data_IF_518454193597
#
_entry.id   IF_518454193597
#
_cell.length_a   1.000
_cell.length_b   1.000
_cell.length_c   1.000
_cell.angle_alpha   90.00
_cell.angle_beta   90.00
_cell.angle_gamma   90.00
#
_symmetry.space_group_name_H-M   'P 1'
#
loop_
_entity.id
_entity.type
_entity.pdbx_description
1 polymer ?
#
# COMPACT_ATOMS: atom_id res chain seq x y z
N UNK A 1 -6.88 -33.93 -24.92
CA UNK A 1 -6.89 -34.20 -23.26
C UNK A 1 -6.24 -32.47 -23.02
N UNK A 2 -7.05 -31.67 -22.45
CA UNK A 2 -7.10 -30.58 -21.96
C UNK A 2 -6.64 -30.36 -20.83
N UNK A 3 -5.48 -30.60 -20.34
CA UNK A 3 -4.62 -29.94 -19.18
C UNK A 3 -4.03 -29.15 -19.13
N UNK A 4 -4.51 -28.42 -18.76
CA UNK A 4 -4.35 -27.83 -18.31
C UNK A 4 -3.59 -26.36 -17.92
N UNK A 5 -3.65 -25.80 -18.67
CA UNK A 5 -3.21 -24.28 -18.82
C UNK A 5 -4.40 -23.25 -17.97
N UNK A 6 -5.08 -23.96 -16.89
CA UNK A 6 -5.83 -23.17 -15.72
C UNK A 6 -4.99 -22.72 -14.74
N UNK A 7 -3.73 -23.50 -14.39
CA UNK A 7 -2.54 -23.21 -13.23
C UNK A 7 -1.81 -21.75 -13.41
N UNK A 8 -1.66 -21.37 -14.70
CA UNK A 8 -0.62 -21.06 -15.23
C UNK A 8 -1.32 -19.50 -14.88
N UNK A 9 -2.86 -19.86 -15.49
CA UNK A 9 -3.77 -18.27 -15.10
C UNK A 9 -3.96 -17.97 -14.07
N UNK A 10 -4.11 -19.29 -13.26
CA UNK A 10 -4.35 -18.41 -11.53
C UNK A 10 -3.10 -17.67 -11.40
N UNK A 11 -1.89 -18.05 -11.59
CA UNK A 11 -0.80 -17.42 -10.83
C UNK A 11 -0.83 -15.99 -11.09
N UNK A 12 -1.07 -15.36 -12.73
CA UNK A 12 -1.06 -14.46 -13.08
C UNK A 12 -1.84 -13.04 -12.38
N UNK A 13 -2.42 -13.49 -11.75
CA UNK A 13 -3.16 -12.87 -10.47
C UNK A 13 -3.16 -12.43 -9.29
N UNK A 14 -2.30 -11.08 -9.61
CA UNK A 14 -1.50 -9.95 -8.56
C UNK A 14 -2.02 -9.12 -8.29
N UNK A 15 -2.18 -8.78 -6.70
CA UNK A 15 -2.54 -7.69 -6.13
C UNK A 15 -1.56 -6.63 -6.39
N UNK A 16 -0.46 -6.30 -6.70
CA UNK A 16 0.29 -4.96 -6.14
C UNK A 16 0.89 -5.83 -8.26
N UNK A 17 0.95 -4.70 -8.97
CA UNK A 17 1.77 -4.69 -9.95
C UNK A 17 2.54 -3.16 -10.23
N UNK A 18 3.56 -3.17 -11.30
CA UNK A 18 4.52 -2.62 -11.23
C UNK A 18 4.25 -1.52 -13.05
N UNK A 19 4.12 -0.75 -13.17
CA UNK A 19 4.36 -0.21 -15.09
C UNK A 19 5.26 1.00 -14.91
N UNK A 20 5.89 0.93 -15.07
CA UNK A 20 7.07 2.21 -15.16
C UNK A 20 7.38 2.80 -13.56
N UNK A 21 6.74 4.00 -13.16
CA UNK A 21 7.28 4.34 -11.78
C UNK A 21 5.84 4.44 -11.10
N UNK A 22 4.85 3.34 -12.14
CA UNK A 22 3.12 3.47 -10.88
C UNK A 22 3.63 2.34 -10.58
N UNK A 23 2.88 1.95 -9.55
CA UNK A 23 2.71 0.97 -8.38
C UNK A 23 1.32 1.24 -8.22
N UNK A 24 0.38 -0.22 -8.90
CA UNK A 24 -0.92 -0.88 -8.96
C UNK A 24 -1.37 -1.61 -7.58
N UNK A 25 -2.41 -1.25 -6.39
CA UNK A 25 -2.52 -2.25 -5.47
C UNK A 25 -4.28 -1.94 -5.60
N UNK A 26 -4.50 -3.32 -6.23
CA UNK A 26 -6.24 -4.02 -6.29
C UNK A 26 -6.37 -4.91 -5.72
N UNK A 27 -6.56 -4.80 -4.06
CA UNK A 27 -7.61 -5.74 -3.84
C UNK A 27 -7.71 -5.83 -1.89
N UNK A 28 -7.63 -6.93 -1.49
CA UNK A 28 -7.89 -6.84 -0.05
C UNK A 28 -6.37 -6.61 0.62
N UNK A 29 -6.59 -5.27 1.89
CA UNK A 29 -5.11 -5.37 2.60
C UNK A 29 -5.30 -6.40 3.43
N UNK A 30 -4.13 -7.47 3.12
CA UNK A 30 -3.76 -8.71 3.84
C UNK A 30 -2.23 -8.31 4.07
N UNK A 31 -1.70 -9.21 5.18
CA UNK A 31 -0.05 -9.14 5.39
C UNK A 31 0.72 -9.64 4.26
N UNK A 32 -0.11 -11.20 3.67
CA UNK A 32 0.99 -11.07 2.35
C UNK A 32 0.85 -10.54 1.09
N UNK A 33 -0.26 -9.91 1.11
CA UNK A 33 0.02 -8.90 -0.02
C UNK A 33 0.37 -7.31 0.72
N UNK A 34 0.64 -7.10 1.53
CA UNK A 34 1.25 -5.92 1.34
C UNK A 34 3.21 -5.96 1.69
N UNK A 35 3.55 -7.00 2.28
CA UNK A 35 5.00 -7.62 2.18
C UNK A 35 5.12 -8.01 0.70
N UNK A 36 4.58 -8.21 -0.11
CA UNK A 36 4.41 -8.26 -1.85
C UNK A 36 4.75 -6.93 -2.30
N UNK A 37 3.73 -6.09 -2.00
CA UNK A 37 3.53 -4.58 -1.96
C UNK A 37 5.12 -3.65 -1.61
N UNK A 38 5.32 -3.97 -0.17
CA UNK A 38 6.68 -3.36 -0.07
C UNK A 38 7.99 -3.89 -0.38
N UNK A 39 8.19 -5.44 -0.95
CA UNK A 39 8.86 -5.69 -1.84
C UNK A 39 9.63 -5.00 -3.05
N UNK A 40 7.76 -4.90 -3.87
CA UNK A 40 7.75 -4.32 -5.47
C UNK A 40 8.51 -2.56 -5.05
N UNK A 41 7.74 -2.15 -3.91
CA UNK A 41 7.81 -0.81 -4.13
C UNK A 41 9.37 -0.55 -3.52
N UNK A 42 10.05 -1.25 -2.28
CA UNK A 42 11.29 -1.61 -2.62
C UNK A 42 12.49 -1.67 -3.15
N UNK A 43 11.91 -2.16 -4.77
CA UNK A 43 12.80 -2.72 -5.58
C UNK A 43 12.71 -0.93 -6.75
N UNK A 44 11.46 -0.87 -6.69
CA UNK A 44 11.34 0.46 -7.31
C UNK A 44 11.82 1.88 -7.39
N UNK A 45 12.21 1.57 -5.89
CA UNK A 45 12.44 2.94 -4.99
C UNK A 45 14.47 2.86 -5.49
N UNK A 46 14.99 1.60 -4.79
CA UNK A 46 16.09 1.73 -5.15
C UNK A 46 16.66 1.56 -7.18
N UNK A 47 15.66 1.46 -7.77
CA UNK A 47 16.29 1.26 -9.48
C UNK A 47 15.91 2.29 -9.39
N UNK A 48 15.07 3.29 -9.22
CA UNK A 48 14.73 5.37 -9.41
C UNK A 48 15.81 6.39 -8.82
N UNK A 49 16.30 5.32 -7.35
CA UNK A 49 17.87 5.93 -6.57
C UNK A 49 18.95 5.77 -7.36
N UNK A 50 19.26 4.64 -8.39
CA UNK A 50 20.40 4.73 -8.97
C UNK A 50 20.11 5.62 -10.16
N UNK A 51 19.00 5.42 -10.56
CA UNK A 51 18.63 6.70 -12.22
C UNK A 51 18.90 7.85 -11.78
N UNK A 52 18.67 8.58 -10.47
CA UNK A 52 18.59 9.81 -10.27
C UNK A 52 20.34 10.11 -9.70
N UNK A 53 20.85 8.86 -9.77
CA UNK A 53 22.48 9.04 -9.50
C UNK A 53 23.05 9.11 -10.89
N UNK A 54 22.44 9.12 -11.58
CA UNK A 54 23.30 8.47 -13.11
C UNK A 54 22.78 10.07 -13.97
N UNK A 55 21.70 10.49 -13.62
CA UNK A 55 20.53 11.56 -14.76
C UNK A 55 20.65 12.79 -13.57
N UNK A 56 21.42 13.83 -14.03
CA UNK A 56 22.04 14.77 -13.16
C UNK A 56 20.31 15.57 -13.32
N UNK A 57 19.94 16.14 -12.35
CA UNK A 57 18.39 16.54 -13.29
C UNK A 57 17.29 15.70 -12.30
N UNK A 58 17.80 15.05 -12.40
CA UNK A 58 15.98 13.84 -12.64
C UNK A 58 15.59 13.46 -11.12
N UNK A 59 14.53 14.20 -10.81
CA UNK A 59 13.85 13.74 -9.89
C UNK A 59 12.95 12.95 -9.65
N UNK A 60 12.97 11.71 -9.29
CA UNK A 60 11.71 10.62 -9.26
C UNK A 60 10.56 10.43 -8.79
N UNK A 61 9.50 10.23 -8.83
CA UNK A 61 8.46 9.96 -8.20
C UNK A 61 7.55 8.82 -8.64
N UNK A 62 7.41 8.12 -7.36
CA UNK A 62 6.59 6.83 -7.30
C UNK A 62 5.02 7.33 -7.07
N UNK A 63 4.43 6.46 -8.13
CA UNK A 63 2.85 7.43 -8.02
C UNK A 63 2.12 5.76 -7.85
N UNK A 64 1.41 5.74 -6.75
CA UNK A 64 1.07 4.24 -5.96
C UNK A 64 -0.89 4.42 -5.99
N UNK A 65 -1.02 3.50 -6.91
CA UNK A 65 -2.55 3.81 -7.22
C UNK A 65 -3.61 2.89 -5.96
N UNK A 66 -4.30 3.22 -5.32
CA UNK A 66 -4.96 2.44 -4.44
C UNK A 66 -6.09 1.71 -4.92
N UNK A 67 -6.95 1.14 -4.76
CA UNK A 67 -8.18 0.26 -5.01
C UNK A 67 -9.15 -0.49 -4.22
N UNK A 68 -9.06 -0.21 -2.56
CA UNK A 68 -9.13 -1.40 -1.61
C UNK A 68 -10.34 -1.04 -0.86
N UNK A 69 -10.88 -1.74 -0.25
CA UNK A 69 -12.01 -1.78 0.63
C UNK A 69 -11.46 -1.65 1.98
N UNK A 70 -10.10 -2.64 1.80
CA UNK A 70 -9.58 -2.23 3.53
C UNK A 70 -9.23 -3.77 3.57
N UNK A 71 -9.17 -3.99 4.92
CA UNK A 71 -8.63 -5.37 5.19
C UNK A 71 -8.12 -5.51 6.79
N UNK A 72 -6.79 -5.74 6.86
CA UNK A 72 -6.18 -5.84 8.29
C UNK A 72 -5.44 -4.53 8.41
N UNK A 73 -5.43 -3.86 9.53
CA UNK A 73 -5.47 -2.68 10.06
C UNK A 73 -3.77 -2.62 10.17
N UNK A 74 -3.01 -3.29 10.75
CA UNK A 74 -1.75 -3.30 10.73
C UNK A 74 -0.80 -3.33 9.42
N UNK A 75 -1.64 -4.39 8.85
CA UNK A 75 -0.86 -4.50 7.67
C UNK A 75 -1.09 -2.93 6.73
N UNK A 76 -2.20 -2.14 6.25
CA UNK A 76 -1.91 -1.50 6.46
C UNK A 76 -1.46 0.57 6.72
N UNK A 77 -1.09 -0.21 8.16
CA UNK A 77 -0.13 0.80 8.98
C UNK A 77 1.18 0.68 8.42
N UNK A 78 1.96 -0.59 8.54
CA UNK A 78 2.93 -0.94 8.16
C UNK A 78 3.33 -0.24 6.44
N UNK A 79 2.27 -0.45 5.80
CA UNK A 79 2.85 0.25 4.46
C UNK A 79 2.58 1.56 4.54
N UNK A 80 2.14 1.93 5.14
CA UNK A 80 2.25 3.58 5.46
C UNK A 80 3.64 4.05 5.73
N UNK A 81 4.22 3.44 7.08
CA UNK A 81 5.43 3.07 7.72
C UNK A 81 6.47 3.05 6.64
N UNK A 82 6.55 2.66 5.47
CA UNK A 82 7.58 2.61 4.66
C UNK A 82 7.33 3.63 3.36
N UNK A 83 6.35 3.67 2.83
CA UNK A 83 6.04 4.99 2.40
C UNK A 83 6.17 6.34 2.77
N UNK A 84 6.00 6.46 3.66
CA UNK A 84 6.71 7.88 4.59
C UNK A 84 7.73 8.00 4.33
N UNK A 85 8.60 7.04 4.78
CA UNK A 85 10.21 6.97 4.87
C UNK A 85 10.86 6.77 3.20
N UNK A 86 9.87 6.69 2.39
CA UNK A 86 10.53 6.89 1.18
C UNK A 86 11.49 7.81 0.76
N UNK A 87 12.82 7.73 0.26
CA UNK A 87 14.16 8.70 -0.02
C UNK A 87 13.47 8.96 -1.49
N UNK A 88 12.33 8.22 -2.50
CA UNK A 88 11.92 8.81 -3.19
C UNK A 88 10.23 9.31 -2.91
N UNK A 89 9.96 10.65 -3.99
CA UNK A 89 8.53 11.42 -3.73
C UNK A 89 7.73 10.27 -3.48
N UNK A 90 6.69 10.15 -3.29
CA UNK A 90 5.51 8.89 -2.94
C UNK A 90 4.36 10.02 -3.20
N UNK A 91 3.50 9.21 -4.68
CA UNK A 91 2.37 10.48 -4.51
C UNK A 91 1.26 9.18 -4.66
N UNK A 92 0.74 9.15 -3.74
CA UNK A 92 -0.64 8.40 -3.55
C UNK A 92 -1.79 8.50 -4.49
N UNK A 93 -2.73 7.33 -4.74
CA UNK A 93 -3.67 8.22 -5.49
C UNK A 93 -4.72 6.90 -5.79
N UNK A 94 -6.49 7.94 -4.91
CA UNK A 94 -7.18 7.01 -4.27
C UNK A 94 -7.73 6.26 -6.33
N UNK A 95 -7.79 5.26 -6.71
CA UNK A 95 -8.43 5.13 -7.80
C UNK A 95 -9.75 5.00 -7.89
N UNK A 96 -10.44 4.21 -6.85
CA UNK A 96 -11.77 3.48 -6.60
C UNK A 96 -12.01 3.98 -5.42
N UNK A 97 -12.39 2.29 -4.64
CA UNK A 97 -12.47 2.59 -3.71
C UNK A 97 -11.45 2.02 -2.60
N UNK A 98 -11.31 2.93 -1.77
CA UNK A 98 -9.94 3.43 -0.48
C UNK A 98 -10.72 3.37 0.74
N UNK A 99 -11.16 1.96 1.36
CA UNK A 99 -11.52 2.35 2.47
C UNK A 99 -11.19 1.33 3.82
N UNK A 100 -11.08 1.72 4.94
CA UNK A 100 -10.55 1.36 5.92
C UNK A 100 -8.98 0.94 5.90
N UNK A 101 -8.58 -0.12 6.26
CA UNK A 101 -7.34 -0.12 6.49
C UNK A 101 -6.29 0.30 5.09
N UNK A 102 -7.06 0.73 3.75
CA UNK A 102 -6.87 1.06 2.71
C UNK A 102 -6.59 2.41 2.95
N UNK A 103 -6.79 2.90 3.85
CA UNK A 103 -6.99 5.27 3.78
C UNK A 103 -5.34 4.96 4.38
N UNK A 104 -5.36 3.99 5.33
CA UNK A 104 -3.47 4.18 6.05
C UNK A 104 -2.69 4.28 4.84
N UNK A 105 -2.85 3.13 3.32
CA UNK A 105 -1.92 3.49 2.27
C UNK A 105 -1.92 4.08 1.94
N UNK A 106 -3.01 5.00 1.59
CA UNK A 106 -3.36 6.37 0.92
C UNK A 106 -2.53 7.46 1.58
N UNK A 107 -2.52 7.56 2.92
CA UNK A 107 -1.94 8.28 3.96
C UNK A 107 -0.77 8.43 4.28
N UNK A 108 -0.25 7.18 3.48
CA UNK A 108 1.88 7.36 3.34
C UNK A 108 2.22 8.09 2.44
N UNK A 109 1.16 8.44 1.36
CA UNK A 109 1.99 9.36 0.53
C UNK A 109 2.82 10.40 0.94
N UNK A 110 3.99 11.16 0.25
CA UNK A 110 4.12 12.43 0.83
C UNK A 110 3.23 13.26 -0.12
N UNK A 111 1.79 13.02 -0.58
CA UNK A 111 1.22 14.08 -1.53
C UNK A 111 -0.28 12.96 -1.96
N UNK A 112 -1.30 13.22 -1.95
CA UNK A 112 -2.32 12.36 -1.96
C UNK A 112 -3.17 12.92 -2.88
N UNK A 113 -3.81 12.23 -3.02
CA UNK A 113 -5.13 12.34 -4.34
C UNK A 113 -6.18 11.50 -4.76
N UNK A 114 -7.20 12.36 -4.91
CA UNK A 114 -8.43 11.47 -4.99
C UNK A 114 -8.90 11.23 -6.34
N UNK A 115 -9.32 10.44 -7.50
CA UNK A 115 -9.78 10.37 -8.36
C UNK A 115 -10.85 11.13 -8.53
N UNK A 116 -11.51 11.54 -9.48
CA UNK A 116 -12.89 12.03 -9.69
C UNK A 116 -13.87 11.38 -9.58
N UNK A 117 -14.00 10.33 -9.95
CA UNK A 117 -14.83 9.05 -9.58
C UNK A 117 -14.38 7.55 -8.15
N UNK A 118 -13.44 8.42 -7.57
CA UNK A 118 -13.18 7.25 -6.48
C UNK A 118 -14.22 8.02 -5.62
N UNK A 119 -13.75 7.12 -4.08
CA UNK A 119 -14.59 7.22 -2.90
C UNK A 119 -14.07 6.91 -1.82
N UNK A 120 -13.40 7.55 -0.94
CA UNK A 120 -12.56 7.22 0.75
C UNK A 120 -13.22 6.69 1.70
N UNK A 121 -13.31 5.91 2.04
CA UNK A 121 -14.40 5.80 3.55
C UNK A 121 -13.34 5.66 4.54
N UNK A 122 -13.61 6.42 5.53
CA UNK A 122 -13.04 6.31 7.08
C UNK A 122 -14.15 5.93 7.95
N UNK A 123 -14.21 4.68 8.56
CA UNK A 123 -15.09 4.60 9.77
C UNK A 123 -14.80 4.19 10.68
N UNK A 124 -15.47 4.78 12.29
CA UNK A 124 -15.17 3.81 13.18
C UNK A 124 -14.70 2.78 13.30
N UNK A 125 -13.76 2.12 14.00
CA UNK A 125 -13.47 0.66 14.18
C UNK A 125 -14.15 0.12 15.31
N UNK A 126 -15.36 -0.38 15.19
CA UNK A 126 -16.51 -0.63 15.79
C UNK A 126 -16.33 -2.44 16.96
N UNK A 127 -15.05 -2.90 17.18
CA UNK A 127 -15.02 -3.97 17.66
C UNK A 127 -14.19 -3.83 18.80
N UNK A 128 -15.00 -4.09 19.79
CA UNK A 128 -14.44 -4.35 21.16
C UNK A 128 -12.90 -4.77 21.62
N UNK A 129 -13.18 -5.98 21.19
CA UNK A 129 -12.15 -6.64 21.08
C UNK A 129 -10.66 -5.94 20.83
N UNK A 130 -11.03 -5.04 19.39
CA UNK A 130 -9.72 -4.48 18.83
C UNK A 130 -9.32 -3.20 19.95
N UNK A 131 -10.01 -2.40 20.58
CA UNK A 131 -9.63 -1.55 21.35
C UNK A 131 -9.19 -1.96 22.35
N UNK A 132 -10.07 -3.04 22.98
CA UNK A 132 -9.49 -3.46 24.25
C UNK A 132 -7.73 -4.05 24.85
N UNK A 133 -7.71 -4.63 23.45
CA UNK A 133 -5.90 -4.70 22.81
C UNK A 133 -5.40 -3.63 22.77
N UNK A 134 -5.47 -2.83 21.67
CA UNK A 134 -5.18 -1.80 21.85
C UNK A 134 -4.89 -0.80 23.03
N UNK A 135 -5.75 -0.87 23.84
CA UNK A 135 -4.97 -0.10 24.98
C UNK A 135 -4.61 -0.42 26.11
N UNK A 136 -4.76 -1.91 25.90
CA UNK A 136 -4.14 -3.08 26.98
C UNK A 136 -2.22 -2.46 26.51
N UNK A 137 -1.84 -2.70 25.03
CA UNK A 137 -0.71 -2.49 24.82
C UNK A 137 -0.67 -0.98 24.86
N UNK A 138 -0.93 0.17 24.94
CA UNK A 138 -0.63 1.65 25.22
C UNK A 138 -0.41 1.45 26.85
N UNK A 139 -1.54 0.93 27.48
CA UNK A 139 -1.43 0.56 28.77
C UNK A 139 0.29 0.24 28.88
N UNK A 140 0.43 -0.73 28.58
CA UNK A 140 2.14 -1.82 29.14
C UNK A 140 2.98 -0.71 28.11
N UNK A 141 3.06 0.18 27.52
CA UNK A 141 4.01 1.18 26.86
C UNK A 141 4.21 2.32 27.48
N UNK A 142 2.94 2.77 28.51
CA UNK A 142 3.72 3.66 29.12
C UNK A 142 4.15 3.50 30.60
N UNK A 143 4.21 2.06 30.98
CA UNK A 143 4.53 1.76 32.34
C UNK A 143 6.03 1.21 31.88
N UNK A 144 6.70 1.25 30.98
CA UNK A 144 7.91 1.02 30.96
C UNK A 144 8.23 2.13 30.68
#
# INVERSE_FOLDING_TARGET
>A
MYKSNNTEDEEDFKITRVIGNEILYYGEITNEDILEFIEEFKRLEIKLLKQKAEFIGYEPVIRVHVCSGGGDLFAGLSAMNILEKSRVKVITIAQGECGSAATFLLLGGHERLIGKNAHVLIHQISTTGFWGKYEEVKDEMKMC
#
